data_IF_949427102527
#
_entry.id   IF_949427102527
#
_cell.length_a   1.000
_cell.length_b   1.000
_cell.length_c   1.000
_cell.angle_alpha   90.00
_cell.angle_beta   90.00
_cell.angle_gamma   90.00
#
_symmetry.space_group_name_H-M   'P 1'
#
loop_
_entity.id
_entity.type
_entity.pdbx_description
1 polymer ?
#
# COMPACT_ATOMS: atom_id res chain seq x y z
N UNK A 1 -3.56 26.48 -9.44
CA UNK A 1 -2.24 25.19 -8.90
C UNK A 1 -1.01 25.97 -8.46
N UNK A 2 -0.68 25.35 -7.16
CA UNK A 2 0.83 25.80 -6.73
C UNK A 2 1.85 25.02 -7.86
N UNK A 3 2.99 25.74 -7.57
CA UNK A 3 4.18 25.25 -8.53
C UNK A 3 4.57 23.90 -7.48
N UNK A 4 4.82 23.19 -8.32
CA UNK A 4 5.95 22.21 -7.01
C UNK A 4 7.32 22.48 -7.07
N UNK A 5 7.52 22.14 -6.93
CA UNK A 5 9.44 22.24 -6.50
C UNK A 5 9.76 20.83 -7.11
N UNK A 6 10.66 20.56 -8.36
CA UNK A 6 11.52 19.35 -8.23
C UNK A 6 11.83 18.33 -7.53
N UNK A 7 12.58 19.15 -6.38
CA UNK A 7 12.95 17.85 -4.91
C UNK A 7 11.79 17.42 -4.38
N UNK A 8 10.19 17.84 -4.56
CA UNK A 8 9.44 17.66 -4.31
C UNK A 8 9.01 16.46 -4.46
N UNK A 9 8.89 16.92 -6.73
CA UNK A 9 8.25 15.53 -7.58
C UNK A 9 9.22 14.37 -6.96
N UNK A 10 10.62 14.75 -7.08
CA UNK A 10 11.47 13.11 -6.30
C UNK A 10 10.57 12.59 -5.19
N UNK A 11 10.09 13.45 -4.04
CA UNK A 11 9.71 12.49 -3.38
C UNK A 11 8.81 12.09 -3.63
N UNK A 12 7.68 12.41 -4.22
CA UNK A 12 6.25 11.72 -4.71
C UNK A 12 6.58 10.79 -5.47
N UNK A 13 7.82 10.89 -6.48
CA UNK A 13 8.28 9.80 -7.34
C UNK A 13 8.21 8.18 -6.38
N UNK A 14 8.75 8.60 -5.36
CA UNK A 14 9.37 7.68 -4.18
C UNK A 14 8.09 7.21 -3.66
N UNK A 15 7.16 7.97 -3.39
CA UNK A 15 5.70 7.41 -2.92
C UNK A 15 5.28 6.48 -3.52
N UNK A 16 5.01 7.01 -4.44
CA UNK A 16 4.86 6.49 -6.02
C UNK A 16 5.42 4.90 -6.28
N UNK A 17 6.82 5.10 -6.28
CA UNK A 17 7.33 3.55 -6.54
C UNK A 17 7.29 2.74 -5.06
N UNK A 18 7.13 2.70 -4.05
CA UNK A 18 6.59 2.59 -2.81
C UNK A 18 5.39 2.12 -3.24
N UNK A 19 4.40 2.55 -3.66
CA UNK A 19 3.32 2.03 -4.24
C UNK A 19 3.16 1.23 -5.06
N UNK A 20 4.39 1.12 -5.82
CA UNK A 20 4.28 0.70 -7.47
C UNK A 20 4.67 -1.10 -7.21
N UNK A 21 4.03 -2.06 -6.61
CA UNK A 21 4.11 -3.12 -6.36
C UNK A 21 3.07 -4.00 -5.60
N UNK A 22 2.70 -5.11 -6.67
CA UNK A 22 1.69 -5.76 -6.23
C UNK A 22 1.61 -6.32 -4.81
N UNK A 23 2.82 -6.98 -3.97
CA UNK A 23 2.96 -7.42 -2.76
C UNK A 23 2.58 -6.32 -1.90
N UNK A 24 3.69 -5.03 -1.93
CA UNK A 24 3.32 -3.68 -1.27
C UNK A 24 1.54 -3.41 -0.89
N UNK A 25 1.23 -3.05 -2.16
CA UNK A 25 -0.36 -3.10 -1.84
C UNK A 25 -1.17 -4.01 -1.18
N UNK A 26 -0.61 -5.42 -1.58
CA UNK A 26 -1.90 -5.99 -0.99
C UNK A 26 -1.61 -6.05 0.97
N UNK A 27 0.01 -5.69 1.21
CA UNK A 27 0.44 -5.22 2.51
C UNK A 27 -0.25 -4.24 3.50
N UNK A 28 -0.26 -3.39 2.08
CA UNK A 28 -1.42 -2.11 3.00
C UNK A 28 -2.99 -2.13 3.02
N UNK A 29 -3.28 -2.93 1.96
CA UNK A 29 -4.68 -3.58 1.89
C UNK A 29 -4.98 -3.99 3.07
N UNK A 30 -4.27 -4.77 3.40
CA UNK A 30 -3.95 -5.69 4.75
C UNK A 30 -4.32 -4.72 6.18
N UNK A 31 -3.39 -3.93 6.07
CA UNK A 31 -3.32 -2.74 7.24
C UNK A 31 -4.57 -1.83 7.24
N UNK A 32 -4.73 -1.76 5.80
CA UNK A 32 -5.50 -0.47 6.07
C UNK A 32 -7.55 -1.96 6.19
N UNK A 33 -7.95 -2.55 5.84
CA UNK A 33 -8.56 -3.51 6.39
C UNK A 33 -8.60 -4.02 8.08
N UNK A 34 -7.65 -4.38 8.42
CA UNK A 34 -7.02 -4.96 9.41
C UNK A 34 -6.65 -4.03 10.57
N UNK A 35 -6.24 -2.84 10.29
CA UNK A 35 -5.77 -1.93 11.24
C UNK A 35 -4.40 -2.20 11.71
N UNK A 36 -4.02 -1.68 12.80
CA UNK A 36 -2.77 -2.00 13.40
C UNK A 36 -2.61 -4.11 13.65
N UNK A 37 -1.38 -4.20 12.91
CA UNK A 37 -1.21 -5.74 13.16
C UNK A 37 -0.11 -6.30 13.49
N UNK A 38 0.27 -7.32 13.52
CA UNK A 38 1.52 -7.95 13.65
C UNK A 38 1.82 -8.42 12.51
N UNK A 39 3.04 -8.46 12.35
CA UNK A 39 3.84 -9.05 10.56
C UNK A 39 3.21 -10.47 10.19
N UNK A 40 2.63 -11.38 11.44
CA UNK A 40 2.38 -12.64 10.92
C UNK A 40 0.93 -12.64 9.97
N UNK A 41 0.31 -11.65 10.73
CA UNK A 41 -0.77 -11.42 10.83
C UNK A 41 -1.30 -10.73 9.20
N UNK A 42 0.02 -9.58 8.68
CA UNK A 42 -0.12 -9.36 7.67
C UNK A 42 -0.18 -9.91 6.82
N UNK A 43 1.60 -11.06 7.01
CA UNK A 43 1.44 -11.96 6.39
C UNK A 43 0.69 -12.61 5.76
N UNK A 44 -0.01 -13.46 6.75
CA UNK A 44 -1.03 -14.12 6.15
C UNK A 44 -2.28 -13.63 5.13
N UNK A 45 -2.60 -12.17 5.58
CA UNK A 45 -3.56 -11.62 4.65
C UNK A 45 -3.07 -10.99 3.74
N UNK A 46 -1.93 -10.62 3.47
CA UNK A 46 -0.95 -10.41 1.71
C UNK A 46 -0.95 -11.77 1.30
N UNK A 47 -0.85 -13.12 1.46
CA UNK A 47 -0.64 -14.18 1.10
C UNK A 47 0.75 -14.03 0.86
N UNK A 48 2.09 -13.64 1.61
CA UNK A 48 3.23 -13.52 1.29
C UNK A 48 3.88 -14.45 2.81
N UNK A 49 5.18 -14.57 2.55
CA UNK A 49 6.41 -15.40 3.75
C UNK A 49 6.03 -13.91 4.76
N UNK A 50 6.21 -14.46 5.97
CA UNK A 50 7.16 -13.13 7.10
C UNK A 50 7.95 -12.69 6.68
N UNK A 51 8.87 -13.01 6.41
CA UNK A 51 10.50 -12.77 5.73
C UNK A 51 10.34 -11.79 4.79
N UNK A 52 9.43 -11.96 3.22
CA UNK A 52 9.27 -10.97 2.57
C UNK A 52 8.06 -10.31 3.03
N UNK A 53 7.43 -10.31 4.14
CA UNK A 53 6.84 -9.18 4.15
C UNK A 53 7.10 -8.04 5.17
N UNK A 54 8.39 -8.71 6.17
CA UNK A 54 9.04 -7.98 7.12
C UNK A 54 10.00 -6.80 6.36
N UNK A 55 10.02 -7.26 5.13
CA UNK A 55 11.55 -6.57 4.00
C UNK A 55 10.23 -5.61 3.54
N UNK A 56 9.71 -5.96 3.32
CA UNK A 56 8.18 -4.84 2.58
C UNK A 56 7.90 -3.61 3.60
N UNK A 57 7.79 -4.11 4.97
CA UNK A 57 7.12 -3.37 5.91
C UNK A 57 8.24 -2.59 6.10
N UNK A 58 9.37 -2.61 6.09
CA UNK A 58 10.78 -2.01 6.52
C UNK A 58 10.88 -0.53 5.71
N UNK A 59 10.59 -0.63 4.17
CA UNK A 59 10.87 -0.16 2.92
C UNK A 59 9.68 0.61 3.42
N UNK A 60 8.30 1.04 3.70
CA UNK A 60 7.08 1.24 3.78
C UNK A 60 7.42 2.18 4.85
N UNK A 61 8.23 1.33 5.82
CA UNK A 61 8.49 2.40 7.28
C UNK A 61 9.68 3.14 7.14
N UNK A 62 10.13 3.21 6.30
CA UNK A 62 11.26 3.84 6.29
C UNK A 62 10.91 5.24 4.87
N UNK A 63 9.82 4.77 4.17
CA UNK A 63 9.56 5.72 3.23
C UNK A 63 7.85 6.23 3.84
N UNK A 64 7.98 6.41 5.50
CA UNK A 64 7.07 7.08 6.01
C UNK A 64 5.30 6.57 5.68
N UNK A 65 5.08 5.26 5.23
CA UNK A 65 4.12 5.01 5.19
C UNK A 65 3.22 4.45 5.96
N UNK A 66 4.06 3.48 6.42
CA UNK A 66 3.48 2.62 7.86
C UNK A 66 5.28 3.48 9.16
N UNK A 67 3.75 3.20 10.29
CA UNK A 67 4.99 3.53 11.14
C UNK A 67 4.85 2.20 12.54
N UNK A 68 5.43 1.57 13.07
CA UNK A 68 6.00 0.50 13.93
C UNK A 68 5.97 1.00 15.41
N UNK A 69 5.04 -0.17 16.20
CA UNK A 69 5.43 0.05 17.76
C UNK A 69 5.93 -1.39 17.93
N UNK A 70 6.50 -1.20 19.37
CA UNK A 70 6.94 -2.64 19.80
C UNK A 70 5.67 -2.74 21.24
N UNK A 71 5.86 -3.79 21.53
CA UNK A 71 5.36 -4.22 22.67
C UNK A 71 5.89 -5.70 22.82
N UNK A 72 6.67 -5.34 24.18
CA UNK A 72 6.98 -6.73 24.77
C UNK A 72 8.16 -7.46 23.37
N UNK A 73 8.41 -8.80 23.13
CA UNK A 73 8.54 -8.87 21.96
C UNK A 73 7.90 -8.85 20.80
N UNK A 74 6.46 -8.36 20.33
CA UNK A 74 5.62 -8.43 19.39
C UNK A 74 6.06 -7.03 19.29
N UNK A 75 5.58 -6.81 17.76
CA UNK A 75 6.09 -5.58 16.16
C UNK A 75 4.97 -5.73 15.94
N UNK A 76 4.53 -4.22 15.93
CA UNK A 76 3.15 -4.24 15.29
C UNK A 76 3.17 -3.03 14.45
N UNK A 77 2.53 -2.68 12.87
CA UNK A 77 2.64 -1.68 12.04
C UNK A 77 1.34 -1.08 12.10
N UNK A 78 1.58 -0.07 11.36
CA UNK A 78 -0.10 0.46 11.04
C UNK A 78 0.45 1.44 10.03
N UNK A 79 -0.63 2.01 9.44
CA UNK A 79 -0.45 3.12 8.47
C UNK A 79 -0.79 4.65 9.37
N UNK A 80 0.32 5.56 8.93
CA UNK A 80 0.20 6.39 9.31
C UNK A 80 0.55 8.02 8.40
N UNK A 81 0.68 7.26 6.98
CA UNK A 81 0.10 8.46 5.87
C UNK A 81 -1.29 8.08 5.52
N UNK A 82 -2.16 9.58 5.81
CA UNK A 82 -3.49 9.40 5.44
C UNK A 82 -3.59 9.69 4.11
N UNK A 83 -2.71 10.50 3.35
CA UNK A 83 -3.05 10.33 1.67
C UNK A 83 -3.04 9.19 0.77
N UNK A 84 -1.94 7.97 1.73
CA UNK A 84 -2.40 6.91 0.97
C UNK A 84 -3.00 5.63 1.27
N UNK A 85 -3.81 6.22 2.19
CA UNK A 85 -5.59 5.18 2.15
C UNK A 85 -6.48 6.18 1.17
N UNK A 86 -6.56 7.52 1.02
CA UNK A 86 -7.07 8.27 0.20
C UNK A 86 -6.90 7.68 -1.16
N UNK A 87 -5.80 8.14 -1.88
CA UNK A 87 -4.68 7.56 -3.06
C UNK A 87 -5.30 5.96 -3.20
N UNK A 88 -5.06 5.06 -2.70
CA UNK A 88 -5.56 3.39 -2.62
C UNK A 88 -7.14 3.55 -2.99
N UNK A 89 -7.85 4.07 -2.17
CA UNK A 89 -9.39 4.47 -2.24
C UNK A 89 -9.85 4.81 -3.91
N UNK A 90 -9.11 6.10 -4.18
CA UNK A 90 -9.34 6.26 -5.26
C UNK A 90 -9.02 5.79 -6.47
N UNK A 91 -7.79 5.18 -6.84
CA UNK A 91 -7.07 4.36 -7.51
C UNK A 91 -7.79 3.54 -7.74
N UNK A 92 -7.69 2.50 -6.55
CA UNK A 92 -8.52 1.15 -6.61
C UNK A 92 -9.98 1.27 -7.18
N UNK A 93 -10.84 2.56 -6.81
CA UNK A 93 -12.46 2.39 -7.18
C UNK A 93 -12.52 2.99 -8.74
N UNK A 94 -11.02 3.83 -9.28
CA UNK A 94 -11.22 3.83 -10.08
C UNK A 94 -11.05 2.56 -11.32
N UNK A 95 -10.35 2.16 -11.18
CA UNK A 95 -9.93 0.64 -11.56
C UNK A 95 -10.71 -0.41 -11.70
N UNK A 96 -11.72 -0.58 -10.62
CA UNK A 96 -13.15 -1.11 -10.10
C UNK A 96 -13.92 -0.77 -11.71
N UNK A 97 -14.20 0.40 -11.69
CA UNK A 97 -14.94 0.79 -12.17
C UNK A 97 -15.07 0.94 -13.64
N UNK A 98 -13.72 0.80 -14.16
CA UNK A 98 -12.72 0.79 -15.85
C UNK A 98 -13.70 -1.11 -15.65
N UNK A 99 -12.84 -2.06 -15.15
CA UNK A 99 -12.73 -3.27 -15.37
C UNK A 99 -14.80 -3.12 -15.52
N UNK A 100 -15.52 -3.59 -14.68
CA UNK A 100 -17.26 -3.02 -14.56
C UNK A 100 -17.71 -2.31 -16.05
N UNK A 101 -17.01 -1.71 -16.74
CA UNK A 101 -17.56 -1.41 -17.87
C UNK A 101 -17.41 -1.96 -18.91
N UNK A 102 -16.60 -2.40 -18.76
CA UNK A 102 -16.05 -3.63 -19.84
C UNK A 102 -17.41 -4.51 -20.28
N UNK A 103 -17.91 -4.95 -21.00
CA UNK A 103 -18.87 -6.31 -21.51
C UNK A 103 -17.53 -7.20 -21.75
N UNK A 104 -18.34 -8.46 -21.46
CA UNK A 104 -17.71 -9.82 -20.62
C UNK A 104 -17.39 -9.87 -22.45
N UNK A 105 -17.94 -9.90 -23.13
CA UNK A 105 -17.54 -10.49 -24.81
C UNK A 105 -16.52 -9.34 -24.95
N UNK A 106 -16.10 -7.95 -24.43
CA UNK A 106 -14.96 -7.23 -24.73
C UNK A 106 -13.84 -7.08 -24.12
N UNK A 107 -14.09 -7.53 -22.49
CA UNK A 107 -13.49 -7.29 -21.99
C UNK A 107 -12.28 -7.71 -21.79
N UNK A 108 -12.14 -8.23 -22.65
CA UNK A 108 -10.84 -8.91 -23.48
C UNK A 108 -10.54 -8.63 -23.80
N UNK A 109 -9.68 -7.76 -23.21
CA UNK A 109 -9.18 -7.62 -23.62
C UNK A 109 -8.31 -7.06 -24.06
N UNK A 110 -8.33 -6.70 -23.40
CA UNK A 110 -8.05 -6.06 -24.90
C UNK A 110 -6.66 -5.80 -24.22
#
# INVERSE_FOLDING_TARGET
MAVIPDSFLEDVARRFALLGDPTRLKIVRALHEGGESAVGEIAGAAGTSVANTSQHLQRLAAGGIVGRRRDGQAVYYRIIDETIEQLCTIVCGSVARSQRRLPDDVAEPV
#
